data_IF_164963891906
#
_entry.id   IF_164963891906
#
_cell.length_a   1.000
_cell.length_b   1.000
_cell.length_c   1.000
_cell.angle_alpha   90.00
_cell.angle_beta   90.00
_cell.angle_gamma   90.00
#
_symmetry.space_group_name_H-M   'P 1'
#
loop_
_entity.id
_entity.type
_entity.pdbx_description
1 polymer ?
#
# COMPACT_ATOMS: atom_id res chain seq x y z
N UNK A 1 21.40 18.31 -25.40
CA UNK A 1 20.32 18.55 -23.96
C UNK A 1 20.23 17.28 -23.47
N UNK A 2 20.62 17.61 -21.70
CA UNK A 2 20.24 16.67 -20.71
C UNK A 2 19.03 17.12 -20.99
N UNK A 3 17.65 16.32 -20.44
CA UNK A 3 16.46 16.19 -20.31
C UNK A 3 16.02 17.01 -19.46
N UNK A 4 15.24 18.20 -19.43
CA UNK A 4 14.80 18.69 -18.16
C UNK A 4 13.65 18.19 -17.43
N UNK A 5 13.17 17.12 -18.25
CA UNK A 5 11.34 16.63 -17.93
C UNK A 5 11.83 15.54 -17.59
N UNK A 6 12.06 15.40 -15.61
CA UNK A 6 12.11 14.13 -14.86
C UNK A 6 10.90 13.04 -15.34
N UNK A 7 10.06 12.92 -16.24
CA UNK A 7 9.14 12.11 -17.19
C UNK A 7 9.79 11.02 -18.29
N UNK A 8 11.21 12.03 -19.04
CA UNK A 8 10.77 11.27 -19.67
C UNK A 8 11.92 10.15 -19.24
N UNK A 9 12.84 10.07 -18.17
CA UNK A 9 13.13 8.14 -18.32
C UNK A 9 12.31 7.37 -17.31
N UNK A 10 11.29 7.95 -17.17
CA UNK A 10 10.13 7.41 -16.89
C UNK A 10 9.30 6.32 -18.25
N UNK A 11 8.82 7.12 -19.20
CA UNK A 11 8.51 7.17 -20.60
C UNK A 11 9.73 5.73 -21.29
N UNK A 12 11.09 6.03 -20.73
CA UNK A 12 12.01 5.08 -21.65
C UNK A 12 11.86 3.80 -20.68
N UNK A 13 11.53 4.11 -19.47
CA UNK A 13 11.11 2.65 -18.43
C UNK A 13 9.84 2.05 -19.02
N UNK A 14 8.96 2.75 -19.05
CA UNK A 14 7.80 1.68 -19.83
C UNK A 14 7.60 1.03 -20.97
N UNK A 15 8.44 1.89 -21.92
CA UNK A 15 8.84 0.93 -23.49
C UNK A 15 9.80 0.11 -22.87
N UNK A 16 10.67 0.35 -21.96
CA UNK A 16 11.71 -1.46 -21.69
C UNK A 16 10.66 -2.13 -21.27
N UNK A 17 9.81 -2.12 -20.41
CA UNK A 17 9.12 -3.32 -19.72
C UNK A 17 8.04 -3.56 -20.50
N UNK A 18 7.41 -2.62 -21.67
CA UNK A 18 6.56 -3.40 -22.84
C UNK A 18 7.50 -4.26 -23.86
N UNK A 19 8.29 -4.25 -24.34
CA UNK A 19 9.34 -4.52 -25.27
C UNK A 19 9.67 -5.99 -24.10
N UNK A 20 9.84 -5.99 -22.84
CA UNK A 20 9.85 -7.22 -22.31
C UNK A 20 8.92 -7.96 -22.53
N UNK A 21 7.68 -7.78 -22.27
CA UNK A 21 6.41 -8.79 -22.23
C UNK A 21 6.27 -9.15 -23.74
N UNK A 22 6.62 -8.24 -24.59
CA UNK A 22 6.07 -9.02 -26.36
C UNK A 22 7.33 -9.75 -26.35
N UNK A 23 8.50 -9.86 -26.01
CA UNK A 23 9.18 -11.03 -26.12
C UNK A 23 8.88 -12.25 -25.14
N UNK A 24 8.70 -12.02 -24.40
CA UNK A 24 8.07 -13.01 -23.07
C UNK A 24 6.13 -13.85 -23.69
N UNK A 25 5.43 -12.92 -25.13
CA UNK A 25 4.39 -13.08 -25.88
C UNK A 25 5.16 -13.91 -26.96
N UNK A 26 6.26 -13.24 -27.68
CA UNK A 26 6.93 -13.75 -28.39
C UNK A 26 6.94 -15.51 -27.81
N UNK A 27 8.11 -15.32 -26.91
CA UNK A 27 8.51 -17.01 -26.66
C UNK A 27 7.19 -17.72 -26.38
N UNK A 28 6.07 -17.59 -26.08
CA UNK A 28 5.15 -18.16 -25.56
C UNK A 28 4.33 -18.77 -26.60
N UNK A 29 4.02 -17.95 -27.98
CA UNK A 29 2.92 -18.16 -28.58
C UNK A 29 4.18 -19.09 -30.26
N UNK A 30 5.50 -18.34 -30.21
CA UNK A 30 6.63 -18.75 -31.27
C UNK A 30 7.67 -19.80 -30.75
N UNK A 31 8.24 -19.35 -29.42
CA UNK A 31 9.16 -19.98 -29.04
C UNK A 31 10.63 -19.43 -29.26
N UNK A 32 10.27 -18.25 -29.72
CA UNK A 32 11.49 -17.18 -29.77
C UNK A 32 12.44 -16.97 -28.40
N UNK A 33 13.77 -16.99 -28.36
CA UNK A 33 14.56 -16.70 -27.42
C UNK A 33 14.31 -14.98 -26.70
N UNK A 34 13.41 -15.16 -25.64
CA UNK A 34 13.56 -13.62 -25.21
C UNK A 34 14.62 -13.32 -24.37
N UNK A 35 15.72 -13.95 -23.85
CA UNK A 35 16.80 -13.71 -23.23
C UNK A 35 17.39 -12.32 -23.50
N UNK A 36 17.62 -12.19 -24.75
CA UNK A 36 18.54 -11.13 -25.61
C UNK A 36 17.75 -9.91 -25.60
N UNK A 37 16.38 -9.88 -25.58
CA UNK A 37 15.80 -8.45 -25.40
C UNK A 37 15.18 -8.25 -24.05
N UNK A 38 15.22 -9.20 -22.54
CA UNK A 38 14.99 -9.07 -21.45
C UNK A 38 16.61 -8.32 -20.45
N UNK A 39 17.50 -8.97 -21.14
CA UNK A 39 18.61 -8.52 -20.72
C UNK A 39 19.04 -6.86 -21.20
N UNK A 40 18.47 -6.54 -22.22
CA UNK A 40 18.93 -5.24 -23.13
C UNK A 40 17.73 -4.33 -22.24
N UNK A 41 16.08 -4.49 -22.59
CA UNK A 41 15.31 -4.04 -21.40
C UNK A 41 15.72 -3.41 -20.00
N UNK A 42 16.27 -4.76 -19.48
CA UNK A 42 16.79 -4.34 -18.07
C UNK A 42 17.73 -3.63 -17.80
N UNK A 43 18.89 -3.71 -18.75
CA UNK A 43 20.17 -2.28 -18.58
C UNK A 43 19.63 -1.47 -18.75
N UNK A 44 18.85 -0.86 -19.93
CA UNK A 44 17.94 0.05 -20.03
C UNK A 44 16.91 0.66 -18.74
N UNK A 45 16.40 -0.57 -17.88
CA UNK A 45 15.69 0.24 -16.96
C UNK A 45 16.54 0.82 -15.86
N UNK A 46 17.27 -0.29 -15.74
CA UNK A 46 18.83 0.44 -14.82
C UNK A 46 19.32 1.50 -14.72
N UNK A 47 19.94 2.22 -16.03
CA UNK A 47 20.23 3.13 -16.47
C UNK A 47 19.16 4.50 -16.49
N UNK A 48 18.16 4.18 -16.77
CA UNK A 48 16.80 4.93 -16.30
C UNK A 48 16.49 5.22 -15.30
N UNK A 49 16.93 4.60 -14.32
CA UNK A 49 16.92 4.87 -12.82
C UNK A 49 17.91 5.93 -12.30
N UNK A 50 19.20 5.74 -13.15
CA UNK A 50 20.02 7.02 -12.62
C UNK A 50 19.93 8.10 -13.14
N UNK A 51 19.32 8.27 -14.40
CA UNK A 51 19.12 9.08 -15.72
C UNK A 51 17.74 10.14 -14.03
N UNK A 52 17.09 9.47 -14.04
CA UNK A 52 16.23 10.09 -13.24
C UNK A 52 16.56 10.60 -12.07
N UNK A 53 17.88 9.96 -11.05
CA UNK A 53 18.09 10.37 -9.79
C UNK A 53 18.98 11.84 -10.60
N UNK A 54 19.82 11.86 -11.15
CA UNK A 54 20.29 13.46 -11.66
C UNK A 54 19.44 14.21 -11.93
N UNK A 55 17.99 13.90 -12.45
CA UNK A 55 17.14 14.99 -12.21
C UNK A 55 16.89 14.97 -11.46
N UNK A 56 16.19 14.19 -10.66
CA UNK A 56 15.56 14.72 -9.55
C UNK A 56 16.16 15.11 -7.99
N UNK A 57 17.83 14.73 -8.40
CA UNK A 57 18.20 15.27 -6.64
C UNK A 57 18.48 16.60 -6.71
N UNK A 58 18.66 17.45 -7.64
CA UNK A 58 18.81 19.29 -7.67
C UNK A 58 17.80 19.69 -6.75
N UNK A 59 16.26 18.91 -7.63
CA UNK A 59 14.90 19.39 -7.24
C UNK A 59 14.74 19.11 -5.57
N UNK A 60 14.91 18.15 -5.51
CA UNK A 60 14.66 17.33 -4.13
C UNK A 60 14.83 17.99 -3.42
N UNK A 61 16.87 18.41 -3.25
CA UNK A 61 17.13 19.54 -2.51
C UNK A 61 16.88 20.79 -2.30
N UNK A 62 15.83 21.22 -3.42
CA UNK A 62 15.53 22.46 -3.05
C UNK A 62 13.88 22.64 -2.68
N UNK A 63 13.45 21.98 -3.07
CA UNK A 63 11.76 21.15 -2.83
C UNK A 63 10.95 21.59 -1.51
N UNK A 64 10.00 22.18 -1.18
CA UNK A 64 9.52 22.61 0.06
C UNK A 64 8.63 21.46 0.59
N UNK A 65 8.24 20.61 -0.79
CA UNK A 65 7.70 19.31 -0.42
C UNK A 65 8.10 18.43 -1.77
N UNK A 66 9.01 17.43 -0.84
CA UNK A 66 10.06 16.55 -1.45
C UNK A 66 8.92 15.18 -2.42
N UNK A 67 7.56 14.71 -0.89
CA UNK A 67 7.33 14.09 -1.20
C UNK A 67 6.69 13.35 -2.43
N UNK A 68 5.91 14.71 -3.54
CA UNK A 68 5.42 14.37 -5.07
C UNK A 68 6.89 14.27 -5.62
N UNK A 69 7.82 14.01 -5.77
CA UNK A 69 9.01 13.89 -6.46
C UNK A 69 9.49 12.70 -6.09
N UNK A 70 9.87 11.95 -4.76
CA UNK A 70 9.53 10.59 -3.96
C UNK A 70 8.82 9.53 -4.62
N UNK A 71 7.74 10.45 -4.70
CA UNK A 71 6.41 9.44 -5.72
C UNK A 71 7.10 8.59 -6.86
N UNK A 72 7.97 9.84 -7.75
CA UNK A 72 8.42 9.53 -8.93
C UNK A 72 9.78 8.09 -8.92
N UNK A 73 10.52 8.65 -8.13
CA UNK A 73 11.72 7.82 -7.02
C UNK A 73 10.81 6.81 -7.54
N UNK A 74 9.83 6.20 -6.64
CA UNK A 74 9.01 5.02 -5.92
C UNK A 74 8.04 4.58 -7.36
N UNK A 75 7.49 4.74 -7.63
CA UNK A 75 6.97 4.41 -9.26
C UNK A 75 8.38 3.99 -10.21
N UNK A 76 9.68 4.70 -10.39
CA UNK A 76 10.62 3.74 -11.10
C UNK A 76 11.37 2.63 -10.30
N UNK A 77 11.55 2.98 -9.30
CA UNK A 77 11.78 1.30 -8.41
C UNK A 77 10.60 -0.11 -8.80
N UNK A 78 9.60 1.00 -8.86
CA UNK A 78 8.34 -0.45 -8.97
C UNK A 78 8.64 -1.12 -10.53
N UNK A 79 8.62 -0.10 -11.35
CA UNK A 79 8.71 -0.15 -13.16
C UNK A 79 10.14 -1.47 -12.85
N UNK A 80 11.53 -1.24 -12.31
CA UNK A 80 12.72 -1.41 -12.61
C UNK A 80 12.73 -3.13 -11.69
N UNK A 81 12.07 -3.40 -10.52
CA UNK A 81 11.84 -4.50 -9.93
C UNK A 81 10.75 -5.35 -10.90
N UNK A 82 9.77 -4.76 -11.46
CA UNK A 82 8.81 -5.80 -12.15
C UNK A 82 9.46 -6.41 -13.33
N UNK A 83 10.55 -5.48 -13.83
CA UNK A 83 11.11 -5.57 -15.37
C UNK A 83 12.44 -7.41 -14.92
N UNK A 84 12.65 -6.54 -13.17
CA UNK A 84 13.60 -7.85 -12.86
C UNK A 84 13.00 -9.49 -12.70
N UNK A 85 11.82 -9.30 -12.38
CA UNK A 85 11.16 -10.19 -12.32
C UNK A 85 10.50 -10.93 -13.60
N UNK A 86 10.37 -9.96 -14.62
CA UNK A 86 9.86 -10.40 -16.07
C UNK A 86 11.16 -11.22 -16.53
N UNK A 87 12.09 -10.69 -16.45
CA UNK A 87 13.86 -10.95 -16.64
C UNK A 87 14.17 -12.27 -16.39
N UNK A 88 13.44 -12.83 -14.58
CA UNK A 88 13.72 -14.28 -13.82
C UNK A 88 12.96 -14.94 -14.76
N UNK A 89 11.47 -14.88 -14.65
CA UNK A 89 10.75 -15.55 -15.54
C UNK A 89 11.07 -15.99 -16.82
N UNK A 90 11.14 -14.98 -18.11
CA UNK A 90 12.06 -15.72 -19.05
C UNK A 90 13.24 -16.51 -19.18
N UNK A 91 14.31 -16.36 -17.96
CA UNK A 91 15.25 -17.13 -18.01
C UNK A 91 14.29 -18.94 -17.27
N UNK A 92 13.11 -18.91 -16.22
CA UNK A 92 12.70 -19.59 -16.04
C UNK A 92 12.20 -20.85 -16.88
N UNK A 93 11.62 -19.81 -18.03
CA UNK A 93 10.62 -20.59 -19.56
C UNK A 93 11.76 -20.83 -20.19
N UNK A 94 12.82 -20.36 -20.79
CA UNK A 94 14.09 -20.74 -22.11
C UNK A 94 14.72 -22.08 -21.13
N UNK A 95 15.05 -21.61 -19.76
CA UNK A 95 15.88 -23.23 -18.69
C UNK A 95 14.99 -24.54 -18.80
N UNK A 96 13.85 -24.28 -18.62
CA UNK A 96 13.02 -25.16 -18.28
C UNK A 96 11.98 -26.18 -19.43
N UNK A 97 11.37 -27.29 -19.11
CA UNK A 97 10.42 -27.35 -20.37
C UNK A 97 9.30 -27.47 -19.47
N UNK A 98 8.87 -26.49 -20.12
CA UNK A 98 6.96 -26.25 -19.86
C UNK A 98 5.64 -26.32 -20.49
N UNK A 99 5.04 -27.14 -20.08
CA UNK A 99 4.07 -27.62 -20.84
C UNK A 99 2.97 -26.90 -21.28
N UNK A 100 2.48 -27.82 -22.31
CA UNK A 100 1.97 -26.74 -23.96
C UNK A 100 0.25 -26.26 -23.06
N UNK A 101 -0.14 -26.63 -22.13
CA UNK A 101 -1.61 -25.70 -21.45
C UNK A 101 -1.18 -24.61 -20.97
N UNK A 102 0.56 -24.15 -19.88
CA UNK A 102 0.32 -23.44 -19.30
C UNK A 102 0.96 -22.39 -20.34
N UNK A 103 2.22 -22.58 -21.45
CA UNK A 103 2.59 -22.16 -22.29
C UNK A 103 1.22 -21.52 -22.99
N UNK A 104 0.09 -22.40 -23.63
CA UNK A 104 -0.41 -21.70 -23.96
C UNK A 104 -1.45 -20.58 -23.70
N UNK A 105 -1.23 -20.43 -22.31
CA UNK A 105 -2.26 -19.48 -21.05
C UNK A 105 -1.32 -18.31 -20.91
N UNK A 106 -0.15 -18.69 -20.94
CA UNK A 106 0.61 -17.63 -20.45
C UNK A 106 0.30 -15.91 -21.14
N UNK A 107 0.53 -16.13 -22.60
CA UNK A 107 -0.35 -14.41 -23.03
C UNK A 107 -1.25 -14.11 -22.09
N UNK A 108 -2.74 -14.88 -21.67
CA UNK A 108 -3.98 -14.30 -20.77
C UNK A 108 -3.37 -13.97 -19.68
N UNK A 109 -2.13 -14.30 -19.03
CA UNK A 109 -1.76 -13.10 -18.02
C UNK A 109 -0.75 -11.93 -18.28
N UNK A 110 0.17 -11.92 -19.63
CA UNK A 110 1.00 -11.25 -20.17
C UNK A 110 -0.16 -9.71 -20.46
N UNK A 111 -1.57 -10.21 -21.05
CA UNK A 111 -2.32 -8.94 -21.36
C UNK A 111 -2.80 -7.89 -20.70
N UNK A 112 -3.09 -8.43 -19.62
CA UNK A 112 -3.77 -7.65 -18.42
C UNK A 112 -2.69 -6.76 -18.01
N UNK A 113 -1.01 -7.52 -17.56
CA UNK A 113 -0.45 -6.87 -17.27
C UNK A 113 0.15 -5.61 -18.55
N UNK A 114 0.18 -5.61 -19.58
CA UNK A 114 0.07 -4.91 -20.43
C UNK A 114 -0.47 -3.74 -20.23
N UNK A 115 -1.83 -4.46 -20.07
CA UNK A 115 -3.05 -2.90 -19.93
C UNK A 115 -2.85 -2.19 -18.38
N UNK A 116 -2.11 -2.76 -17.46
CA UNK A 116 -1.54 -2.21 -16.23
C UNK A 116 -0.87 -1.29 -16.53
N UNK A 117 0.51 -1.65 -17.26
CA UNK A 117 1.42 -0.50 -17.37
C UNK A 117 0.95 0.48 -18.39
N UNK A 118 0.39 0.34 -19.75
CA UNK A 118 -0.59 1.34 -20.27
C UNK A 118 -1.16 2.43 -19.65
N UNK A 119 -2.03 1.94 -18.75
CA UNK A 119 -2.52 2.68 -17.82
C UNK A 119 -1.77 3.53 -17.03
N UNK A 120 -0.60 2.83 -16.10
CA UNK A 120 0.18 3.44 -15.48
C UNK A 120 1.04 4.63 -16.25
N UNK A 121 1.68 4.28 -17.14
CA UNK A 121 2.03 5.49 -18.46
C UNK A 121 1.36 6.40 -18.69
N UNK A 122 0.06 6.23 -19.13
CA UNK A 122 -0.91 7.19 -19.52
C UNK A 122 -1.16 8.18 -17.82
N UNK A 123 -1.14 7.76 -16.78
CA UNK A 123 -1.06 8.55 -15.66
C UNK A 123 0.00 9.44 -15.34
N UNK A 124 1.38 9.61 -16.08
CA UNK A 124 2.46 10.25 -16.25
C UNK A 124 1.74 11.94 -16.87
N UNK A 125 0.08 11.65 -17.79
CA UNK A 125 -0.42 12.78 -18.12
C UNK A 125 -1.16 13.12 -17.98
N UNK A 126 -2.08 11.93 -17.16
CA UNK A 126 -3.27 12.08 -16.59
C UNK A 126 -3.55 11.34 -15.55
N UNK A 127 -4.20 12.93 -14.47
CA UNK A 127 -4.13 12.06 -12.96
C UNK A 127 -5.13 10.62 -13.12
N UNK A 128 -4.96 9.62 -12.43
CA UNK A 128 -5.36 8.40 -12.31
C UNK A 128 -6.49 8.12 -11.25
N UNK A 129 -7.40 7.58 -11.19
CA UNK A 129 -7.73 7.52 -9.59
C UNK A 129 -7.28 5.96 -9.44
N UNK A 130 -7.31 5.87 -8.23
CA UNK A 130 -7.02 4.72 -7.63
C UNK A 130 -7.77 3.44 -7.47
N UNK A 131 -9.03 3.35 -7.74
CA UNK A 131 -9.62 2.81 -8.11
C UNK A 131 -9.51 2.17 -9.72
N UNK A 132 -9.10 3.07 -10.79
CA UNK A 132 -8.63 2.17 -12.22
C UNK A 132 -7.52 1.88 -11.97
N UNK A 133 -6.72 2.04 -10.69
CA UNK A 133 -5.41 1.17 -10.95
C UNK A 133 -5.39 0.25 -10.38
N UNK A 134 -6.07 0.21 -9.41
CA UNK A 134 -6.32 -1.53 -8.44
C UNK A 134 -7.28 -2.18 -8.94
N UNK A 135 -8.47 -1.50 -10.05
CA UNK A 135 -9.27 -2.99 -11.03
C UNK A 135 -8.05 -3.32 -12.05
N UNK A 136 -7.33 -2.28 -12.63
CA UNK A 136 -6.30 -2.66 -13.75
C UNK A 136 -4.96 -4.33 -13.01
N UNK A 137 -4.80 -3.62 -11.75
CA UNK A 137 -3.74 -4.84 -10.78
C UNK A 137 -4.84 -6.02 -10.99
N UNK A 138 -6.15 -5.87 -10.49
CA UNK A 138 -7.16 -7.21 -9.96
C UNK A 138 -7.47 -8.18 -11.48
N UNK A 139 -7.26 -7.48 -12.18
CA UNK A 139 -7.48 -8.18 -13.49
C UNK A 139 -5.98 -9.14 -13.88
N UNK A 140 -5.28 -9.32 -13.12
CA UNK A 140 -4.01 -10.26 -13.28
C UNK A 140 -4.20 -11.44 -12.40
N UNK A 141 -5.39 -11.41 -11.41
CA UNK A 141 -5.44 -12.60 -10.71
C UNK A 141 -6.14 -13.59 -11.53
N UNK A 142 -7.51 -13.61 -12.27
CA UNK A 142 -8.11 -14.48 -12.69
C UNK A 142 -7.23 -15.47 -14.06
N UNK A 143 -6.34 -15.16 -14.61
CA UNK A 143 -5.41 -16.15 -15.59
C UNK A 143 -4.64 -16.89 -14.81
N UNK A 144 -4.16 -16.24 -13.85
CA UNK A 144 -3.11 -16.81 -12.77
C UNK A 144 -3.77 -17.98 -12.23
N UNK A 145 -5.00 -17.77 -11.09
CA UNK A 145 -6.03 -18.11 -10.79
C UNK A 145 -6.72 -19.81 -12.11
N UNK A 146 -6.40 -19.39 -12.92
CA UNK A 146 -6.90 -20.32 -14.35
C UNK A 146 -5.12 -21.66 -14.71
N UNK A 147 -4.19 -20.93 -14.35
CA UNK A 147 -2.95 -21.76 -14.33
C UNK A 147 -2.70 -22.46 -13.46
N UNK A 148 -3.51 -22.09 -11.86
CA UNK A 148 -3.22 -22.90 -10.63
C UNK A 148 -3.98 -24.01 -11.17
N UNK A 149 -5.14 -24.12 -11.24
CA UNK A 149 -6.59 -24.98 -11.58
C UNK A 149 -5.97 -25.78 -12.56
N UNK A 150 -4.93 -25.93 -13.72
CA UNK A 150 -4.36 -26.32 -14.50
C UNK A 150 -3.47 -27.36 -14.01
N UNK A 151 -2.54 -26.80 -13.19
CA UNK A 151 -1.58 -27.78 -12.40
C UNK A 151 -2.26 -28.27 -11.08
N UNK A 152 -2.97 -28.06 -10.39
CA UNK A 152 -4.09 -28.65 -9.58
C UNK A 152 -4.09 -30.29 -10.37
N UNK A 153 -4.91 -30.04 -11.36
CA UNK A 153 -5.79 -31.68 -12.05
C UNK A 153 -4.42 -32.28 -12.17
N UNK A 154 -3.20 -31.61 -12.74
CA UNK A 154 -1.87 -32.46 -12.84
C UNK A 154 -1.49 -33.06 -11.32
N UNK A 155 -1.06 -32.53 -10.71
CA UNK A 155 -0.58 -33.06 -9.32
C UNK A 155 -1.60 -33.99 -9.04
N UNK A 156 -3.14 -34.09 -8.97
CA UNK A 156 -4.09 -35.35 -9.03
C UNK A 156 -3.88 -36.36 -9.43
N UNK A 157 -3.40 -36.26 -10.39
CA UNK A 157 -3.74 -37.14 -11.72
C UNK A 157 -1.92 -37.58 -11.44
N UNK A 158 -1.00 -37.33 -10.78
CA UNK A 158 0.20 -38.02 -10.06
C UNK A 158 1.32 -37.92 -11.33
N UNK A 159 1.70 -36.82 -11.85
CA UNK A 159 1.94 -36.91 -13.41
C UNK A 159 3.41 -36.05 -12.28
N UNK A 160 4.58 -35.97 -13.18
CA UNK A 160 6.17 -35.70 -13.26
C UNK A 160 6.26 -34.59 -12.11
N UNK A 161 6.45 -35.12 -10.77
CA UNK A 161 6.42 -33.90 -9.77
C UNK A 161 7.68 -33.29 -9.86
N UNK A 162 8.71 -33.44 -10.41
CA UNK A 162 9.80 -32.62 -10.87
C UNK A 162 9.32 -31.14 -11.87
N UNK A 163 8.51 -31.59 -12.64
CA UNK A 163 7.97 -31.01 -13.81
C UNK A 163 7.14 -30.16 -12.83
N UNK A 164 6.03 -30.38 -12.47
CA UNK A 164 5.22 -29.61 -11.41
C UNK A 164 5.75 -28.85 -10.63
N UNK A 165 6.83 -29.50 -9.70
CA UNK A 165 7.47 -28.44 -8.59
C UNK A 165 7.96 -27.01 -9.60
N UNK A 166 8.11 -27.21 -10.99
CA UNK A 166 9.45 -26.14 -11.58
C UNK A 166 7.88 -25.28 -12.42
N UNK A 167 6.63 -25.83 -12.53
CA UNK A 167 5.68 -25.00 -13.14
C UNK A 167 4.75 -24.25 -11.50
N UNK A 168 4.90 -25.42 -10.48
CA UNK A 168 4.52 -24.39 -9.65
C UNK A 168 5.81 -23.06 -8.62
N UNK A 169 6.87 -23.20 -9.38
CA UNK A 169 7.69 -22.11 -8.76
C UNK A 169 7.33 -20.93 -9.89
N UNK A 170 7.44 -21.00 -11.37
CA UNK A 170 6.89 -20.18 -12.02
C UNK A 170 5.47 -19.70 -11.84
N UNK A 171 4.38 -20.32 -11.44
CA UNK A 171 3.26 -19.51 -10.77
C UNK A 171 3.89 -18.74 -9.59
N UNK A 172 4.53 -18.77 -8.95
CA UNK A 172 5.07 -18.20 -7.61
C UNK A 172 5.25 -16.83 -7.85
N UNK A 173 6.46 -16.82 -8.71
CA UNK A 173 6.83 -15.96 -9.64
C UNK A 173 5.90 -15.07 -10.14
N UNK A 174 5.10 -15.61 -11.43
CA UNK A 174 3.90 -14.64 -11.32
C UNK A 174 3.12 -13.65 -10.48
N UNK A 175 2.56 -14.39 -9.42
CA UNK A 175 2.02 -14.25 -8.11
C UNK A 175 2.36 -13.16 -7.60
N UNK A 176 4.03 -13.34 -7.47
CA UNK A 176 4.65 -11.88 -6.76
C UNK A 176 5.32 -11.02 -7.88
N UNK A 177 4.48 -10.93 -8.98
CA UNK A 177 4.72 -9.61 -9.57
C UNK A 177 3.41 -8.49 -9.08
N UNK A 178 2.48 -8.42 -8.03
CA UNK A 178 1.97 -7.90 -7.45
C UNK A 178 2.45 -6.92 -6.86
N UNK A 179 3.78 -7.11 -5.90
CA UNK A 179 4.53 -6.47 -5.06
C UNK A 179 4.94 -5.30 -5.49
N UNK A 180 6.37 -5.19 -6.72
CA UNK A 180 6.90 -4.42 -7.48
C UNK A 180 5.28 -3.13 -8.30
N UNK A 181 4.45 -4.06 -8.86
CA UNK A 181 3.24 -3.20 -9.53
C UNK A 181 2.34 -2.43 -8.56
N UNK A 182 1.99 -3.27 -7.16
CA UNK A 182 2.11 -1.97 -5.86
C UNK A 182 2.62 -0.71 -5.90
N UNK A 183 4.02 -0.94 -5.54
CA UNK A 183 4.96 0.08 -5.63
C UNK A 183 4.80 1.13 -6.69
N UNK A 184 5.19 0.66 -7.90
CA UNK A 184 4.52 1.06 -9.19
C UNK A 184 3.36 2.17 -8.82
N UNK A 185 2.16 1.34 -8.56
CA UNK A 185 1.21 2.46 -8.31
C UNK A 185 1.10 3.42 -7.50
N UNK A 186 1.60 3.32 -5.93
CA UNK A 186 1.63 3.98 -4.80
C UNK A 186 3.02 4.95 -5.28
N UNK A 187 3.83 5.07 -6.28
CA UNK A 187 4.48 5.98 -6.05
C UNK A 187 3.78 6.84 -7.18
N UNK A 188 3.03 6.60 -8.30
CA UNK A 188 2.25 7.63 -9.43
C UNK A 188 1.14 8.19 -8.35
N UNK A 189 0.51 7.54 -7.95
CA UNK A 189 -0.88 7.98 -7.00
C UNK A 189 0.16 9.22 -6.14
N UNK A 190 1.51 8.85 -5.26
CA UNK A 190 2.00 9.63 -4.08
C UNK A 190 2.66 10.86 -5.08
N UNK A 191 3.36 10.63 -6.60
CA UNK A 191 3.15 12.34 -7.41
C UNK A 191 2.06 12.86 -7.64
N UNK A 192 1.31 12.33 -7.82
CA UNK A 192 -0.28 12.86 -8.17
C UNK A 192 -0.73 13.65 -7.33
N UNK A 193 -0.75 13.33 -6.13
CA UNK A 193 -1.31 14.00 -4.78
C UNK A 193 -0.50 14.40 -4.28
N UNK A 194 0.94 14.82 -4.50
CA UNK A 194 1.71 15.23 -3.61
C UNK A 194 1.89 15.11 -1.94
N UNK A 195 1.33 12.96 -1.72
CA UNK A 195 2.02 12.95 -0.56
C UNK A 195 1.70 11.52 -0.51
N UNK A 196 2.37 10.68 0.53
CA UNK A 196 2.30 9.40 0.56
C UNK A 196 1.25 8.74 0.24
N UNK A 197 0.92 7.27 -0.36
CA UNK A 197 -0.61 7.01 -0.81
C UNK A 197 -0.12 5.27 -1.01
N UNK A 198 -0.99 4.52 -0.29
CA UNK A 198 -1.39 2.97 -0.32
C UNK A 198 -2.42 2.74 -1.68
N UNK A 199 -2.26 1.91 -2.30
CA UNK A 199 -3.15 1.45 -3.00
C UNK A 199 -4.64 1.14 -2.77
N UNK A 200 -4.94 0.27 -1.15
CA UNK A 200 -5.55 -0.08 -0.34
C UNK A 200 -6.54 1.07 -0.03
N UNK A 201 -6.40 2.25 0.12
CA UNK A 201 -6.39 3.43 0.24
C UNK A 201 -7.29 4.12 -1.08
N UNK A 202 -6.88 3.89 -2.23
CA UNK A 202 -7.25 4.30 -3.46
C UNK A 202 -8.56 3.24 -3.98
N UNK A 203 -8.63 1.95 -3.33
CA UNK A 203 -9.73 1.28 -3.53
C UNK A 203 -10.97 2.15 -2.79
N UNK A 204 -11.19 2.08 -1.60
CA UNK A 204 -11.78 2.17 -0.81
C UNK A 204 -12.21 3.63 -0.80
N UNK A 205 -11.33 4.89 -1.67
CA UNK A 205 -11.88 6.02 -2.27
C UNK A 205 -12.77 5.80 -3.23
N UNK A 206 -12.56 4.90 -4.08
CA UNK A 206 -13.24 4.60 -5.97
C UNK A 206 -14.55 3.78 -5.10
N UNK A 207 -14.72 3.34 -4.54
CA UNK A 207 -15.95 2.82 -3.79
C UNK A 207 -16.44 4.04 -3.32
N UNK A 208 -15.69 4.58 -2.35
CA UNK A 208 -16.75 5.68 -1.70
C UNK A 208 -17.32 7.04 -2.75
N UNK A 209 -16.00 7.12 -4.13
CA UNK A 209 -16.87 8.53 -4.54
C UNK A 209 -17.94 7.99 -5.22
N UNK A 210 -18.22 6.54 -5.65
CA UNK A 210 -19.53 6.45 -6.21
C UNK A 210 -20.29 6.58 -5.82
N UNK A 211 -20.28 5.95 -4.40
CA UNK A 211 -21.66 6.08 -3.08
C UNK A 211 -22.08 7.38 -3.05
N UNK A 212 -21.08 8.48 -2.98
CA UNK A 212 -21.41 9.67 -2.33
C UNK A 212 -21.27 10.71 -3.72
N UNK A 213 -21.50 10.62 -4.92
CA UNK A 213 -21.58 11.18 -5.87
C UNK A 213 -20.56 12.81 -6.09
N UNK A 214 -19.88 12.73 -5.37
CA UNK A 214 -18.92 13.94 -4.76
C UNK A 214 -17.44 13.74 -5.32
N UNK A 215 -16.76 15.01 -5.86
CA UNK A 215 -15.15 14.26 -6.27
C UNK A 215 -14.71 14.59 -4.59
N UNK A 216 -13.48 13.83 -4.45
CA UNK A 216 -12.89 13.58 -3.13
C UNK A 216 -11.65 14.20 -3.06
N UNK A 217 -11.63 14.86 -2.14
CA UNK A 217 -10.58 15.43 -2.29
C UNK A 217 -9.78 15.23 -1.30
N UNK A 218 -8.20 14.55 -1.03
CA UNK A 218 -7.47 14.24 -0.08
C UNK A 218 -6.11 15.34 0.51
N UNK A 219 -6.86 15.67 1.71
CA UNK A 219 -5.57 16.66 1.92
C UNK A 219 -4.52 15.75 3.24
N UNK A 220 -3.13 15.97 2.88
CA UNK A 220 -2.83 14.70 4.70
C UNK A 220 -2.73 16.04 5.68
N UNK A 221 -2.37 15.02 6.38
CA UNK A 221 -2.33 15.76 8.28
C UNK A 221 -1.06 15.61 8.32
N UNK A 222 -0.73 16.32 8.78
CA UNK A 222 1.19 16.50 9.12
C UNK A 222 0.97 15.61 10.61
N UNK A 223 1.86 15.03 10.86
CA UNK A 223 2.40 14.39 12.40
C UNK A 223 1.38 13.74 13.01
N UNK A 224 1.86 12.24 12.88
CA UNK A 224 1.04 10.87 13.32
C UNK A 224 2.38 10.20 13.94
N UNK A 225 2.30 10.09 15.36
CA UNK A 225 3.48 9.68 15.73
C UNK A 225 3.51 7.91 15.98
N UNK A 226 1.94 7.68 15.42
CA UNK A 226 1.85 6.20 14.78
C UNK A 226 2.52 5.36 13.71
N UNK A 227 3.00 6.16 12.90
CA UNK A 227 3.73 5.62 11.32
C UNK A 227 2.11 5.30 10.18
N UNK A 228 1.10 5.75 10.85
CA UNK A 228 -0.11 5.56 9.92
C UNK A 228 -0.24 6.86 9.12
N UNK A 229 -0.58 6.88 7.65
CA UNK A 229 -0.87 8.03 6.94
C UNK A 229 -2.39 8.65 7.39
N UNK A 230 -2.50 9.92 7.47
CA UNK A 230 -3.50 10.19 7.63
C UNK A 230 -3.93 11.30 6.80
N UNK A 231 -5.47 11.13 6.01
CA UNK A 231 -5.91 12.45 5.02
C UNK A 231 -6.92 12.76 5.47
N UNK A 232 -7.14 14.42 5.64
CA UNK A 232 -8.65 14.21 5.22
C UNK A 232 -8.98 14.32 4.37
N UNK A 233 -10.57 14.55 3.91
CA UNK A 233 -11.39 13.87 2.79
C UNK A 233 -12.24 14.90 2.84
N UNK A 234 -11.62 16.03 1.61
CA UNK A 234 -12.57 16.97 1.57
C UNK A 234 -14.29 16.75 0.61
N UNK A 235 -15.33 16.98 0.78
CA UNK A 235 -16.70 16.47 0.07
C UNK A 235 -17.17 15.61 1.01
N UNK A 236 -16.69 14.61 1.91
CA UNK A 236 -17.17 13.42 2.87
C UNK A 236 -17.41 13.65 4.14
N UNK A 237 -16.69 14.78 4.42
CA UNK A 237 -16.17 15.52 6.00
C UNK A 237 -15.72 14.37 7.03
N UNK A 238 -14.70 13.76 6.49
CA UNK A 238 -14.14 12.25 7.09
C UNK A 238 -12.69 12.35 7.18
N UNK A 239 -11.73 11.64 7.84
CA UNK A 239 -10.57 11.65 8.28
C UNK A 239 -10.10 9.78 7.58
N UNK A 240 -9.71 9.41 6.78
CA UNK A 240 -8.63 8.39 6.14
C UNK A 240 -7.69 8.19 6.91
N UNK A 241 -7.20 7.01 7.51
CA UNK A 241 -6.58 6.04 8.28
C UNK A 241 -5.68 5.31 7.64
N UNK A 242 -4.23 5.13 7.08
CA UNK A 242 -3.80 4.20 6.21
C UNK A 242 -2.62 3.55 7.11
N UNK A 243 -2.23 2.39 7.10
CA UNK A 243 -0.88 1.67 7.59
C UNK A 243 -1.07 0.36 8.39
N UNK A 244 -0.38 -0.35 9.13
CA UNK A 244 -0.68 -1.68 9.73
C UNK A 244 -2.06 -2.18 10.38
N UNK A 245 -1.95 -3.17 9.73
CA UNK A 245 -3.29 -3.42 9.60
C UNK A 245 -3.74 -4.15 10.97
N UNK A 246 -2.80 -4.38 11.86
CA UNK A 246 -2.68 -5.04 13.49
C UNK A 246 -3.12 -3.63 14.11
N UNK A 247 -3.08 -2.45 14.28
CA UNK A 247 -2.90 -1.65 14.84
C UNK A 247 -4.87 -1.04 14.46
N UNK A 248 -4.76 -0.99 13.14
CA UNK A 248 -6.11 -0.22 12.71
C UNK A 248 -7.24 -0.81 12.84
N UNK A 249 -6.87 -2.58 12.47
CA UNK A 249 -7.91 -3.73 13.65
C UNK A 249 -8.35 -3.30 14.40
N UNK A 250 -7.25 -3.30 15.74
CA UNK A 250 -7.47 -2.80 16.98
C UNK A 250 -8.38 -1.44 17.55
N UNK A 251 -7.79 -0.50 16.36
CA UNK A 251 -8.21 0.91 16.65
C UNK A 251 -10.13 0.56 16.28
N UNK A 252 -10.38 0.11 14.82
CA UNK A 252 -11.78 -0.21 14.28
C UNK A 252 -12.36 -1.12 15.46
N UNK A 253 -11.71 -2.10 15.98
CA UNK A 253 -12.52 -2.93 17.04
C UNK A 253 -12.62 -1.93 18.65
N UNK A 254 -11.71 -1.00 19.12
CA UNK A 254 -11.87 -0.27 20.07
C UNK A 254 -13.26 0.43 19.74
N UNK A 255 -13.42 2.01 18.55
CA UNK A 255 -14.41 1.99 17.72
C UNK A 255 -15.87 1.62 17.98
N UNK A 256 -15.73 0.57 17.47
CA UNK A 256 -17.05 -0.44 17.72
C UNK A 256 -17.38 -0.32 18.88
N UNK A 257 -16.91 -1.07 19.71
CA UNK A 257 -16.88 -0.78 21.03
C UNK A 257 -17.39 0.17 21.80
N UNK A 258 -16.53 1.32 21.43
CA UNK A 258 -17.07 2.49 22.15
C UNK A 258 -18.54 2.79 21.83
N UNK A 259 -18.63 2.84 20.40
CA UNK A 259 -19.82 3.06 19.44
C UNK A 259 -20.88 2.59 19.76
N UNK A 260 -20.77 1.31 20.19
CA UNK A 260 -22.14 0.26 20.94
C UNK A 260 -22.25 0.85 22.16
N UNK A 261 -21.58 1.71 23.02
CA UNK A 261 -21.96 2.07 24.32
C UNK A 261 -22.05 3.62 24.47
N UNK A 262 -21.53 4.42 23.52
CA UNK A 262 -21.74 6.02 23.70
C UNK A 262 -21.16 6.41 22.14
N UNK A 263 -22.43 6.16 21.68
CA UNK A 263 -22.38 6.19 20.10
C UNK A 263 -21.99 7.99 19.81
N UNK A 264 -22.43 8.98 20.87
CA UNK A 264 -22.22 10.50 20.41
C UNK A 264 -20.60 10.63 20.64
N UNK A 265 -20.09 10.02 21.40
CA UNK A 265 -18.38 10.30 22.18
C UNK A 265 -17.16 9.72 21.23
N UNK A 266 -17.62 8.93 19.80
CA UNK A 266 -16.67 8.38 18.83
C UNK A 266 -16.97 8.74 17.47
N UNK A 267 -16.07 8.91 16.77
CA UNK A 267 -16.34 9.31 15.35
C UNK A 267 -17.23 7.85 14.81
N UNK A 268 -17.96 8.16 13.89
CA UNK A 268 -18.66 6.87 13.13
C UNK A 268 -17.73 6.46 12.32
N UNK A 269 -17.49 5.37 12.36
CA UNK A 269 -16.53 4.51 11.41
C UNK A 269 -17.57 4.20 9.99
N UNK A 270 -17.04 4.82 8.92
CA UNK A 270 -17.55 4.68 7.79
C UNK A 270 -17.37 3.85 6.88
N UNK A 271 -15.89 3.36 6.56
CA UNK A 271 -15.57 1.96 6.42
C UNK A 271 -14.18 1.68 7.14
N UNK A 272 -13.94 0.53 6.84
CA UNK A 272 -12.70 -0.21 7.34
C UNK A 272 -12.53 -1.17 6.16
N UNK A 273 -11.15 -1.65 6.18
CA UNK A 273 -10.86 -2.81 5.16
C UNK A 273 -9.38 -2.89 5.56
N UNK A 274 -9.08 -4.15 5.09
CA UNK A 274 -7.76 -4.90 5.65
C UNK A 274 -7.47 -5.83 4.87
N UNK A 275 -6.01 -5.50 4.28
CA UNK A 275 -5.77 -6.65 3.30
C UNK A 275 -4.37 -6.60 3.51
N UNK A 276 -4.12 -8.22 4.10
CA UNK A 276 -2.25 -8.27 4.20
C UNK A 276 -2.36 -7.81 5.47
N UNK A 277 -0.90 -6.98 5.33
CA UNK A 277 -0.61 -6.34 6.50
C UNK A 277 -0.90 -5.05 6.49
N UNK A 278 -1.31 -4.21 5.42
CA UNK A 278 -2.31 -3.28 5.83
C UNK A 278 -3.35 -2.89 5.87
N UNK A 279 -4.13 -1.80 6.27
CA UNK A 279 -5.25 -1.42 6.39
C UNK A 279 -5.98 -0.40 6.25
N UNK A 280 -6.95 -0.01 5.92
CA UNK A 280 -7.47 1.19 5.57
C UNK A 280 -8.66 1.73 6.78
N UNK A 281 -8.55 2.88 7.35
CA UNK A 281 -9.98 2.89 8.06
C UNK A 281 -10.60 4.46 7.95
N UNK A 282 -11.80 4.40 7.49
CA UNK A 282 -12.55 6.18 7.16
C UNK A 282 -13.50 6.06 8.41
N UNK A 283 -13.21 7.60 9.30
CA UNK A 283 -13.80 7.75 10.31
C UNK A 283 -15.02 8.87 9.71
N UNK A 284 -15.78 9.12 10.62
CA UNK A 284 -16.28 10.80 10.09
C UNK A 284 -15.43 11.85 11.03
N UNK A 285 -15.63 13.04 10.56
CA UNK A 285 -14.46 13.69 10.95
C UNK A 285 -15.54 14.56 12.39
N UNK A 286 -15.02 14.68 13.23
CA UNK A 286 -15.62 15.49 14.43
C UNK A 286 -16.07 16.49 14.50
N UNK A 287 -17.09 17.03 14.40
CA UNK A 287 -17.76 18.35 13.95
C UNK A 287 -17.13 19.12 15.87
N UNK A 288 -16.76 20.36 15.46
CA UNK A 288 -16.52 21.57 16.28
C UNK A 288 -15.12 21.62 16.42
N UNK A 289 -14.86 22.31 17.81
CA UNK A 289 -13.18 22.81 17.71
C UNK A 289 -12.55 22.15 19.20
N UNK A 290 -11.27 21.58 18.84
CA UNK A 290 -10.63 21.15 19.66
C UNK A 290 -10.31 22.14 21.51
N UNK A 291 -10.31 21.58 22.72
CA UNK A 291 -9.59 22.10 23.77
C UNK A 291 -8.82 22.99 23.45
N UNK A 292 -8.24 22.69 22.69
CA UNK A 292 -6.49 23.23 21.92
C UNK A 292 -6.72 24.50 21.58
N UNK A 293 -7.64 24.40 20.84
CA UNK A 293 -8.00 25.88 19.63
C UNK A 293 -8.75 26.68 20.63
N UNK A 294 -9.52 26.74 21.75
CA UNK A 294 -9.66 27.33 22.70
C UNK A 294 -9.04 28.08 23.17
N UNK A 295 -7.98 26.86 23.93
CA UNK A 295 -7.15 27.30 24.91
C UNK A 295 -5.68 28.39 24.09
N UNK A 296 -5.90 28.83 23.23
CA UNK A 296 -5.42 29.75 22.20
C UNK A 296 -5.59 30.82 21.95
N UNK A 297 -7.21 30.66 21.85
CA UNK A 297 -7.52 31.87 21.98
C UNK A 297 -7.58 32.69 23.13
N UNK A 298 -7.84 34.26 22.76
CA UNK A 298 -7.69 35.45 23.68
C UNK A 298 -8.84 35.57 25.03
N UNK A 299 -9.99 34.72 24.55
CA UNK A 299 -11.05 34.46 25.54
C UNK A 299 -11.51 33.45 26.02
N UNK A 300 -10.69 33.56 27.24
CA UNK A 300 -10.79 32.59 28.37
C UNK A 300 -12.06 32.17 28.92
N UNK A 301 -13.04 33.12 28.40
CA UNK A 301 -14.79 32.13 29.13
C UNK A 301 -15.21 30.89 28.11
N UNK A 302 -14.67 31.24 27.37
CA UNK A 302 -14.94 29.89 26.36
C UNK A 302 -14.51 28.87 26.23
N UNK A 303 -13.02 28.73 26.65
CA UNK A 303 -11.78 27.87 27.66
C UNK A 303 -12.71 27.06 28.38
N UNK A 304 -12.97 27.85 29.67
CA UNK A 304 -13.26 27.61 31.17
C UNK A 304 -14.67 26.76 30.78
N UNK A 305 -15.59 27.21 30.23
CA UNK A 305 -16.74 26.47 29.58
C UNK A 305 -16.76 25.01 29.04
N UNK A 306 -15.89 25.07 28.09
CA UNK A 306 -15.53 24.19 27.03
C UNK A 306 -14.58 22.65 27.96
N UNK A 307 -13.84 23.05 28.92
CA UNK A 307 -12.76 22.32 29.84
C UNK A 307 -14.01 21.96 30.61
N UNK A 308 -15.06 22.79 31.54
CA UNK A 308 -15.96 22.35 32.42
C UNK A 308 -16.73 21.16 32.27
N UNK A 309 -17.11 21.59 30.48
CA UNK A 309 -18.71 20.31 29.71
C UNK A 309 -17.59 18.89 29.18
N UNK A 310 -16.14 19.22 29.42
CA UNK A 310 -15.55 17.88 28.88
C UNK A 310 -15.04 17.30 30.59
N UNK A 311 -15.03 17.65 31.64
CA UNK A 311 -15.09 17.36 32.88
C UNK A 311 -16.46 16.80 33.37
N UNK A 312 -16.97 17.35 32.92
CA UNK A 312 -18.92 17.11 33.24
C UNK A 312 -19.03 15.69 32.28
N UNK A 313 -18.82 15.61 31.43
CA UNK A 313 -19.21 14.31 30.40
C UNK A 313 -17.91 13.24 30.61
N UNK A 314 -16.59 13.67 31.07
CA UNK A 314 -15.59 12.45 31.67
C UNK A 314 -16.43 12.04 33.10
N UNK A 315 -16.58 12.45 33.86
CA UNK A 315 -17.43 12.13 35.28
C UNK A 315 -18.47 11.02 35.04
N UNK A 316 -19.36 11.65 34.04
CA UNK A 316 -20.70 10.89 33.43
C UNK A 316 -20.48 9.34 33.30
N UNK A 317 -18.98 9.77 32.12
CA UNK A 317 -18.31 8.14 31.55
C UNK A 317 -17.75 7.14 32.79
N UNK A 318 -17.18 7.62 33.75
CA UNK A 318 -16.63 7.36 34.91
C UNK A 318 -17.47 6.66 35.59
N UNK A 319 -18.40 7.31 36.26
CA UNK A 319 -19.74 6.76 36.88
C UNK A 319 -20.09 5.73 36.29
N UNK A 320 -20.73 5.75 34.96
CA UNK A 320 -21.49 4.33 33.87
C UNK A 320 -20.24 3.35 33.76
N UNK A 321 -18.90 3.41 34.17
CA UNK A 321 -17.87 2.45 34.02
C UNK A 321 -17.98 1.76 35.50
N UNK A 322 -18.56 2.54 36.30
CA UNK A 322 -18.00 1.64 37.53
C UNK A 322 -18.70 0.74 38.07
N UNK A 323 -20.32 0.59 37.20
CA UNK A 323 -21.13 -0.57 37.51
C UNK A 323 -20.67 -1.89 36.93
N UNK A 324 -19.57 -2.06 36.05
CA UNK A 324 -19.20 -3.08 35.00
C UNK A 324 -18.44 -4.04 35.94
N UNK A 325 -18.46 -5.27 36.05
CA UNK A 325 -17.22 -6.14 37.14
C UNK A 325 -15.90 -6.09 36.56
N UNK A 326 -15.62 -6.03 37.52
CA UNK A 326 -13.84 -5.37 37.51
C UNK A 326 -12.91 -6.39 37.02
N UNK A 327 -13.00 -6.46 35.98
CA UNK A 327 -11.83 -7.27 35.16
C UNK A 327 -10.73 -7.22 36.05
N UNK A 328 -9.69 -8.67 36.01
CA UNK A 328 -8.53 -8.56 36.50
C UNK A 328 -7.42 -7.89 35.98
N UNK A 329 -6.85 -7.05 36.62
CA UNK A 329 -6.23 -6.17 35.98
C UNK A 329 -5.07 -6.63 34.90
N UNK A 330 -4.56 -6.96 33.88
CA UNK A 330 -3.68 -7.02 33.29
C UNK A 330 -2.61 -6.75 33.21
N UNK A 331 -2.24 -6.08 34.31
CA UNK A 331 -0.60 -5.50 34.32
C UNK A 331 0.32 -6.07 33.75
N UNK A 332 0.54 -7.02 34.22
CA UNK A 332 1.60 -7.58 33.35
C UNK A 332 1.82 -7.95 31.89
N UNK A 333 0.73 -8.25 31.33
CA UNK A 333 0.20 -8.54 30.06
C UNK A 333 0.85 -6.80 29.17
N UNK A 334 0.00 -6.15 30.31
CA UNK A 334 0.53 -4.88 29.46
C UNK A 334 2.07 -4.48 29.26
N UNK A 335 2.83 -4.74 31.05
CA UNK A 335 4.00 -4.26 30.45
C UNK A 335 4.79 -5.13 29.43
N UNK A 336 4.67 -6.23 29.78
CA UNK A 336 5.25 -7.44 28.77
C UNK A 336 5.07 -6.87 27.12
N UNK A 337 3.74 -6.28 27.08
CA UNK A 337 3.24 -5.66 25.35
C UNK A 337 4.28 -4.36 25.07
N UNK A 338 4.50 -3.55 26.55
CA UNK A 338 5.02 -2.52 26.07
C UNK A 338 6.67 -2.92 26.18
N UNK A 339 7.41 -3.37 26.35
CA UNK A 339 8.80 -3.90 27.25
C UNK A 339 9.77 -3.67 25.88
N UNK A 340 9.47 -4.09 24.86
CA UNK A 340 10.24 -3.97 23.82
C UNK A 340 10.35 -2.43 23.03
N UNK A 341 9.30 -1.44 23.19
CA UNK A 341 9.26 -0.49 23.05
C UNK A 341 9.80 0.83 23.62
N UNK A 342 9.78 0.19 25.09
CA UNK A 342 11.05 0.59 26.59
C UNK A 342 12.58 0.25 26.02
N UNK A 343 12.62 -0.90 25.48
CA UNK A 343 14.33 -1.07 24.93
C UNK A 343 14.61 -0.18 24.00
N UNK A 344 13.81 0.06 22.49
CA UNK A 344 14.12 1.20 21.91
C UNK A 344 14.75 2.25 22.23
N UNK A 345 13.82 2.91 22.83
CA UNK A 345 14.26 4.19 23.68
C UNK A 345 15.22 4.16 24.83
N UNK A 346 15.42 3.80 25.46
CA UNK A 346 16.17 3.05 26.82
C UNK A 346 16.89 1.48 26.74
N UNK A 347 17.69 1.25 25.43
CA UNK A 347 18.67 -0.06 25.83
C UNK A 347 18.89 -0.42 26.71
N UNK A 348 19.28 0.47 27.45
CA UNK A 348 20.30 0.50 29.25
C UNK A 348 19.09 -0.40 30.07
N UNK A 349 17.83 -0.74 29.55
CA UNK A 349 16.86 -1.30 30.38
C UNK A 349 16.82 -3.13 30.00
N UNK A 350 17.81 -2.82 28.66
CA UNK A 350 17.46 -4.18 28.33
C UNK A 350 18.73 -4.58 28.85
N UNK A 351 19.38 -5.17 30.04
CA UNK A 351 19.75 -6.20 30.37
C UNK A 351 19.44 -7.54 30.54
N UNK A 352 21.09 -8.40 30.45
CA UNK A 352 20.73 -9.70 30.48
C UNK A 352 19.95 -10.18 32.45
N UNK A 353 19.17 -11.17 31.73
CA UNK A 353 18.52 -12.19 33.21
C UNK A 353 19.57 -11.89 34.06
N UNK A 354 19.04 -10.92 34.82
CA UNK A 354 20.17 -11.14 36.32
C UNK A 354 19.21 -12.34 37.07
N UNK A 355 19.72 -13.38 37.41
CA UNK A 355 19.67 -14.26 38.83
C UNK A 355 19.80 -13.28 40.18
N UNK A 356 18.86 -12.67 40.67
CA UNK A 356 18.73 -12.66 41.88
C UNK A 356 18.82 -13.79 42.53
N UNK A 357 20.01 -14.22 43.25
CA UNK A 357 20.34 -15.78 44.67
C UNK A 357 19.75 -16.81 43.11
N UNK A 358 20.08 -18.14 43.68
CA UNK A 358 19.98 -19.66 43.36
C UNK A 358 18.94 -19.58 44.41
#
# INVERSE_FOLDING_TARGET
MQPTDPLIPLRFSFLALHRQLEALGAWALHQDDPTGALNRNQAQLDAQQVALWDLLLPQLKAADNPMALLGLVMLQLGLRQTGRQLRQLGLMLTSEKIIKPVRKRLPQVFVPLQHLLTALEAGLERHLTGHELANALNQLAPPIAHLHAILDKRIKSGQNTRLLLQHMHLLWQLERLDEPLIQAIEGLMSWQLGSPQRIEAARLLGELAAQLQTPLKLTPIPHTRSGALVHHLQGAQAILKQGDARKLSGEHRNLKRWQARWPQLVPQVLAFENHGDQATLMLAQAQGQTLAHWLLQPNTRLFEAALKALLDELATLWQHGQNTPAAPPRHMAQLRQRIKAVWQVHPEFHTQTQQIAG
#
